data_IF_381671482536
#
_entry.id   IF_381671482536
#
_cell.length_a   1.000
_cell.length_b   1.000
_cell.length_c   1.000
_cell.angle_alpha   90.00
_cell.angle_beta   90.00
_cell.angle_gamma   90.00
#
_symmetry.space_group_name_H-M   'P 1'
#
loop_
_entity.id
_entity.type
_entity.pdbx_description
1 polymer ?
#
# COMPACT_ATOMS: atom_id res chain seq x y z
N UNK A 1 7.85 -4.23 7.90
CA UNK A 1 7.10 -4.14 6.89
C UNK A 1 7.61 -2.94 5.60
N UNK A 2 8.07 -3.60 4.72
CA UNK A 2 8.66 -2.81 3.76
C UNK A 2 8.14 -2.91 2.63
N UNK A 3 7.42 -1.60 2.03
CA UNK A 3 6.41 -1.46 0.50
C UNK A 3 7.39 -0.80 -0.50
N UNK A 4 7.46 -1.69 -1.68
CA UNK A 4 7.99 -1.42 -2.87
C UNK A 4 6.55 -0.61 -4.11
N UNK A 5 6.79 0.33 -4.29
CA UNK A 5 5.83 0.63 -4.90
C UNK A 5 7.13 1.43 -6.34
N UNK A 6 6.09 0.50 -7.50
CA UNK A 6 6.62 0.77 -8.91
C UNK A 6 5.65 1.96 -10.25
N UNK A 7 6.47 3.36 -10.26
CA UNK A 7 5.69 4.44 -10.31
C UNK A 7 6.55 4.38 -12.45
N UNK A 8 5.57 4.24 -13.20
CA UNK A 8 6.05 3.85 -14.61
C UNK A 8 5.13 5.46 -14.98
N UNK A 9 5.02 6.03 -16.18
CA UNK A 9 4.69 7.26 -16.88
C UNK A 9 3.84 8.24 -16.31
N UNK A 10 4.18 8.16 -14.67
CA UNK A 10 3.39 9.17 -13.67
C UNK A 10 2.39 8.49 -13.20
N UNK A 11 2.33 6.96 -12.92
CA UNK A 11 1.39 6.01 -12.87
C UNK A 11 1.99 5.19 -11.68
N UNK A 12 1.10 4.60 -11.14
CA UNK A 12 1.47 3.00 -10.08
C UNK A 12 1.10 2.08 -10.53
N UNK A 13 2.26 1.26 -11.19
CA UNK A 13 1.78 0.18 -11.83
C UNK A 13 2.11 -0.79 -11.26
N UNK A 14 2.40 -0.95 -10.29
CA UNK A 14 2.50 -2.04 -8.95
C UNK A 14 2.93 -1.53 -7.87
N UNK A 15 2.49 -2.77 -7.05
CA UNK A 15 2.82 -2.27 -5.03
C UNK A 15 2.52 -3.53 -4.48
N UNK A 16 4.25 -3.69 -4.03
CA UNK A 16 4.42 -5.09 -3.07
C UNK A 16 4.52 -4.58 -2.22
N UNK A 17 4.07 -5.22 -0.99
CA UNK A 17 4.25 -5.34 0.50
C UNK A 17 4.95 -6.48 0.91
N UNK A 18 5.96 -6.38 1.82
CA UNK A 18 6.85 -7.63 2.71
C UNK A 18 6.59 -7.30 3.87
N UNK A 19 6.62 -8.29 5.11
CA UNK A 19 6.86 -7.81 6.58
C UNK A 19 7.29 -9.25 6.93
N UNK A 20 8.12 -9.27 8.28
CA UNK A 20 8.51 -9.93 8.65
C UNK A 20 8.30 -10.60 9.96
N UNK A 21 6.96 -9.99 10.32
CA UNK A 21 5.85 -10.49 11.35
C UNK A 21 5.10 -11.86 11.22
N UNK A 22 5.39 -12.91 11.97
CA UNK A 22 4.51 -13.80 11.92
C UNK A 22 3.72 -14.45 12.02
N UNK A 23 2.62 -13.20 12.59
CA UNK A 23 1.53 -13.22 12.28
C UNK A 23 0.56 -12.02 11.06
N UNK A 24 0.93 -12.93 9.91
CA UNK A 24 0.68 -12.05 8.88
C UNK A 24 -0.85 -12.09 8.11
N UNK A 25 -1.98 -12.75 9.40
CA UNK A 25 -3.06 -12.79 8.32
C UNK A 25 -3.63 -11.44 8.14
N UNK A 26 -3.54 -10.04 8.93
CA UNK A 26 -4.21 -8.81 8.73
C UNK A 26 -3.38 -8.44 7.93
N UNK A 27 -2.03 -8.99 7.90
CA UNK A 27 -1.38 -7.41 6.40
C UNK A 27 -1.65 -8.30 5.44
N UNK A 28 -2.09 -9.99 5.24
CA UNK A 28 -2.65 -10.35 3.82
C UNK A 28 -3.71 -9.56 3.50
N UNK A 29 -4.61 -9.72 4.40
CA UNK A 29 -6.17 -8.78 4.13
C UNK A 29 -5.98 -7.42 4.05
N UNK A 30 -5.28 -6.96 4.37
CA UNK A 30 -5.18 -5.51 4.38
C UNK A 30 -4.46 -5.25 2.81
N UNK A 31 -3.19 -6.03 2.78
CA UNK A 31 -2.77 -6.24 1.12
C UNK A 31 -3.67 -6.53 -0.01
N UNK A 32 -4.50 -7.56 0.18
CA UNK A 32 -5.47 -7.73 -0.69
C UNK A 32 -6.78 -6.80 -1.02
N UNK A 33 -6.79 -6.14 0.13
CA UNK A 33 -8.13 -4.48 -0.35
C UNK A 33 -7.75 -3.48 -0.87
N UNK A 34 -6.48 -3.35 0.05
CA UNK A 34 -6.32 -1.82 0.00
C UNK A 34 -5.03 -1.91 -1.07
N UNK A 35 -4.21 -2.74 -1.20
CA UNK A 35 -3.51 -2.33 -2.67
C UNK A 35 -4.25 -2.11 -4.03
N UNK A 36 -5.19 -3.06 -4.49
CA UNK A 36 -5.62 -2.82 -5.96
C UNK A 36 -6.55 -1.55 -5.89
N UNK A 37 -7.12 -1.29 -4.74
CA UNK A 37 -7.66 -0.05 -3.94
C UNK A 37 -7.30 0.91 -4.57
N UNK A 38 -5.51 1.24 -3.99
CA UNK A 38 -5.15 2.16 -4.36
C UNK A 38 -4.18 2.22 -6.03
N UNK A 39 -4.48 1.07 -6.62
CA UNK A 39 -3.86 1.21 -8.26
C UNK A 39 -4.96 1.63 -8.97
N UNK A 40 -6.16 1.21 -8.68
CA UNK A 40 -7.48 1.80 -9.24
C UNK A 40 -7.42 3.26 -8.90
N UNK A 41 -7.14 3.71 -7.90
CA UNK A 41 -8.07 5.17 -7.84
C UNK A 41 -6.27 6.36 -8.05
N UNK A 42 -5.26 5.03 -8.10
CA UNK A 42 -4.06 6.01 -8.49
C UNK A 42 -3.32 6.86 -7.10
N UNK A 43 -3.84 6.80 -6.29
CA UNK A 43 -4.02 7.57 -5.04
C UNK A 43 -3.90 6.68 -3.33
N UNK A 44 -3.30 7.18 -2.40
CA UNK A 44 -3.19 6.56 -1.20
C UNK A 44 -4.13 6.55 -0.76
N UNK A 45 -4.84 7.41 -1.11
CA UNK A 45 -6.22 7.81 -0.10
C UNK A 45 -7.35 7.18 -0.52
N UNK A 46 -7.55 5.75 0.16
CA UNK A 46 -8.66 4.57 0.24
C UNK A 46 -8.76 3.98 1.56
N UNK A 47 -10.02 3.30 1.53
CA UNK A 47 -10.75 2.53 2.26
C UNK A 47 -9.63 2.03 3.17
N UNK A 48 -9.52 1.72 4.41
CA UNK A 48 -8.69 0.49 5.09
C UNK A 48 -10.00 -0.52 5.29
N UNK A 49 -9.19 -2.01 5.41
CA UNK A 49 -9.59 -3.50 5.54
C UNK A 49 -9.83 -2.99 6.97
N UNK A 50 -11.68 -3.58 7.20
CA UNK A 50 -11.86 -3.92 8.94
C UNK A 50 -10.82 -5.03 9.46
N UNK A 51 -10.65 -4.68 10.55
CA UNK A 51 -9.61 -5.47 11.52
C UNK A 51 -8.30 -5.91 11.01
N UNK A 52 -7.82 -4.76 9.76
CA UNK A 52 -6.33 -4.91 9.48
C UNK A 52 -6.22 -3.39 9.58
N UNK A 53 -6.88 -2.37 10.65
CA UNK A 53 -6.41 -1.19 10.25
C UNK A 53 -5.06 -0.43 10.45
N UNK A 54 -4.19 -1.21 11.40
CA UNK A 54 -2.86 -0.63 11.46
C UNK A 54 -1.97 -1.41 9.71
N UNK A 55 -2.30 -2.26 9.91
CA UNK A 55 -1.28 -2.27 8.20
C UNK A 55 -1.83 -1.88 6.88
N UNK A 56 -3.53 -1.77 6.90
CA UNK A 56 -3.56 -0.58 5.90
C UNK A 56 -3.37 0.60 6.02
N UNK A 57 -3.25 1.23 7.42
CA UNK A 57 -2.77 2.64 7.29
C UNK A 57 -1.39 2.58 6.84
N UNK A 58 -0.72 1.53 7.01
CA UNK A 58 1.08 1.63 6.84
C UNK A 58 1.40 1.73 5.57
N UNK A 59 0.79 0.63 4.72
CA UNK A 59 0.52 0.64 3.35
C UNK A 59 0.59 2.33 2.79
N UNK A 60 -0.62 2.57 3.09
CA UNK A 60 -1.49 3.88 2.60
C UNK A 60 0.06 4.94 2.81
N UNK A 61 0.65 4.97 4.24
CA UNK A 61 1.33 5.64 4.65
C UNK A 61 2.36 5.62 3.64
N UNK A 62 3.01 4.35 3.45
CA UNK A 62 4.37 3.87 2.64
C UNK A 62 4.20 4.55 1.44
N UNK A 63 2.94 4.20 0.21
CA UNK A 63 2.29 4.28 -0.95
C UNK A 63 2.62 6.35 -0.85
N UNK A 64 1.97 7.02 0.00
CA UNK A 64 2.16 8.29 0.12
C UNK A 64 3.55 9.04 0.32
N UNK A 65 4.10 8.49 0.76
CA UNK A 65 5.59 8.69 1.04
C UNK A 65 6.57 8.29 -0.57
N UNK A 66 6.15 7.18 -1.00
CA UNK A 66 6.73 7.10 -2.19
C UNK A 66 6.16 8.01 -3.70
N UNK A 67 4.77 8.35 -3.45
CA UNK A 67 4.21 9.41 -4.46
C UNK A 67 4.64 10.57 -4.23
N UNK A 68 5.09 11.07 -2.95
CA UNK A 68 5.77 12.09 -2.98
C UNK A 68 7.52 12.49 -2.84
N UNK A 69 7.86 11.04 -3.13
CA UNK A 69 9.51 11.60 -3.30
C UNK A 69 9.91 11.30 -4.69
N UNK A 70 8.76 10.32 -5.32
CA UNK A 70 8.64 10.18 -6.88
C UNK A 70 8.40 11.65 -7.81
N UNK A 71 7.56 12.77 -6.79
CA UNK A 71 7.16 13.66 -7.15
C UNK A 71 8.15 15.09 -6.84
N UNK A 72 9.35 14.99 -6.86
CA UNK A 72 10.69 15.72 -7.19
C UNK A 72 10.39 16.78 -6.56
#
# INVERSE_FOLDING_TARGET
>A
MIVHVTIQDDRITDITAETEESDETYFFDAKGVVIPSIIQNQSADVDACSGATLSSNAIMTAVRAALESARI
#
